data_IF_070633613081
#
_entry.id   IF_070633613081
#
_cell.length_a   1.000
_cell.length_b   1.000
_cell.length_c   1.000
_cell.angle_alpha   90.00
_cell.angle_beta   90.00
_cell.angle_gamma   90.00
#
_symmetry.space_group_name_H-M   'P 1'
#
loop_
_entity.id
_entity.type
_entity.pdbx_description
1 polymer ?
#
# COMPACT_ATOMS: atom_id res chain seq x y z
N UNK A 1 32.66 33.44 31.49
CA UNK A 1 32.62 32.12 30.11
C UNK A 1 31.29 31.52 30.63
N UNK A 2 30.09 32.19 30.49
CA UNK A 2 29.10 31.65 30.64
C UNK A 2 28.33 32.20 28.98
N UNK A 3 28.48 33.30 28.44
CA UNK A 3 28.18 33.81 27.65
C UNK A 3 28.13 32.27 25.75
N UNK A 4 29.10 31.85 26.29
CA UNK A 4 29.56 30.54 25.20
C UNK A 4 28.47 29.47 25.03
N UNK A 5 28.30 28.92 26.32
CA UNK A 5 27.54 27.85 26.47
C UNK A 5 25.87 28.02 26.12
N UNK A 6 25.57 29.91 26.07
CA UNK A 6 24.63 29.95 25.50
C UNK A 6 24.60 30.09 24.19
N UNK A 7 25.64 30.54 23.49
CA UNK A 7 25.88 30.51 22.12
C UNK A 7 25.50 28.88 21.28
N UNK A 8 26.32 28.33 22.49
CA UNK A 8 26.57 26.77 21.97
C UNK A 8 24.90 25.79 22.06
N UNK A 9 24.42 26.39 23.42
CA UNK A 9 23.27 25.72 23.44
C UNK A 9 22.22 26.05 22.43
N UNK A 10 22.41 27.56 21.77
CA UNK A 10 21.38 28.29 20.47
C UNK A 10 21.87 27.75 19.19
N UNK A 11 23.02 27.00 19.07
CA UNK A 11 23.23 26.40 17.77
C UNK A 11 22.51 25.14 17.85
N UNK A 12 22.32 24.35 18.59
CA UNK A 12 21.50 22.73 18.71
C UNK A 12 20.08 23.09 18.99
N UNK A 13 19.32 24.11 19.23
CA UNK A 13 18.30 24.45 19.26
C UNK A 13 17.57 24.90 17.83
N UNK A 14 18.51 25.14 16.89
CA UNK A 14 18.24 25.53 15.48
C UNK A 14 18.26 24.58 14.21
N UNK A 15 18.82 23.36 14.64
CA UNK A 15 19.01 22.05 14.09
C UNK A 15 17.67 21.44 14.18
N UNK A 16 17.08 21.15 14.89
CA UNK A 16 15.88 20.28 15.09
C UNK A 16 14.75 20.68 14.88
N UNK A 17 14.40 21.66 13.23
CA UNK A 17 13.26 21.90 12.37
C UNK A 17 13.46 21.67 11.27
N UNK A 18 14.42 21.26 10.59
CA UNK A 18 14.55 20.70 9.01
C UNK A 18 14.88 19.64 8.44
N UNK A 19 14.09 18.45 9.00
CA UNK A 19 13.96 17.34 8.37
C UNK A 19 12.30 16.90 8.69
N UNK A 20 11.79 17.52 8.17
CA UNK A 20 9.93 17.66 6.90
C UNK A 20 10.19 16.42 6.00
N UNK A 21 9.99 15.21 7.05
CA UNK A 21 9.75 14.35 6.10
C UNK A 21 8.56 14.41 5.26
N UNK A 22 9.13 14.47 3.88
CA UNK A 22 7.95 14.59 3.06
C UNK A 22 7.09 13.23 2.79
N UNK A 23 6.21 12.73 3.22
CA UNK A 23 5.10 11.97 3.69
C UNK A 23 4.56 11.87 1.85
N UNK A 24 4.90 11.49 0.92
CA UNK A 24 5.02 11.17 -0.09
C UNK A 24 3.92 9.54 0.09
N UNK A 25 2.24 9.82 -0.18
CA UNK A 25 1.06 9.08 0.20
C UNK A 25 1.49 8.34 -0.84
N UNK A 26 2.06 7.18 -0.39
CA UNK A 26 2.15 6.43 -1.36
C UNK A 26 1.37 5.59 -1.92
N UNK A 27 0.84 5.82 -3.14
CA UNK A 27 0.30 5.43 -4.19
C UNK A 27 0.00 3.77 -4.14
N UNK A 28 -0.96 2.99 -3.76
CA UNK A 28 -1.22 1.49 -4.20
C UNK A 28 -1.95 1.22 -5.52
N UNK A 29 -1.17 0.22 -6.46
CA UNK A 29 -1.76 0.06 -8.04
C UNK A 29 -2.75 -1.11 -7.33
N UNK A 30 -3.95 -0.89 -7.82
CA UNK A 30 -5.05 -1.49 -7.71
C UNK A 30 -5.22 -2.78 -8.21
N UNK A 31 -3.94 -3.22 -9.33
CA UNK A 31 -3.80 -4.36 -10.38
C UNK A 31 -2.94 -5.30 -10.04
N UNK A 32 -2.10 -4.60 -9.06
CA UNK A 32 -0.99 -5.13 -8.89
C UNK A 32 -0.50 -5.75 -7.06
N UNK A 33 -1.35 -4.55 -6.41
CA UNK A 33 -1.03 -4.80 -4.92
C UNK A 33 -1.55 -6.03 -4.05
N UNK A 34 -1.18 -6.62 -2.99
CA UNK A 34 -1.34 -7.67 -2.17
C UNK A 34 -2.48 -6.96 -1.59
N UNK A 35 -3.19 -7.98 -0.66
CA UNK A 35 -4.61 -7.34 0.23
C UNK A 35 -4.37 -7.00 1.52
N UNK A 36 -3.12 -7.15 1.90
CA UNK A 36 -2.03 -6.41 2.66
C UNK A 36 -2.11 -5.03 2.49
N UNK A 37 -1.75 -4.89 1.74
CA UNK A 37 -1.51 -3.23 0.97
C UNK A 37 -2.54 -2.43 1.11
N UNK A 38 -3.42 -3.09 0.18
CA UNK A 38 -4.70 -2.15 -0.10
C UNK A 38 -5.24 -1.70 0.99
N UNK A 39 -5.46 -2.81 1.99
CA UNK A 39 -5.89 -2.85 3.66
C UNK A 39 -5.08 -1.46 4.31
N UNK A 40 -3.70 -1.49 4.37
CA UNK A 40 -3.24 -0.59 4.94
C UNK A 40 -2.84 0.84 4.13
N UNK A 41 -2.68 0.92 3.19
CA UNK A 41 -3.08 2.18 2.02
C UNK A 41 -4.38 3.01 1.90
N UNK A 42 -5.53 1.64 2.13
CA UNK A 42 -6.78 2.08 1.49
C UNK A 42 -7.63 2.23 2.88
N UNK A 43 -8.16 3.89 2.69
CA UNK A 43 -9.49 3.77 4.21
C UNK A 43 -10.56 3.84 4.13
N UNK A 44 -11.14 2.92 5.20
CA UNK A 44 -11.75 2.22 5.48
C UNK A 44 -12.13 0.79 4.17
N UNK A 45 -10.78 -0.01 3.81
CA UNK A 45 -10.83 -1.17 3.29
C UNK A 45 -9.96 -1.95 4.16
N UNK A 46 -10.55 -2.84 5.00
CA UNK A 46 -10.38 -3.73 5.93
C UNK A 46 -9.95 -5.10 5.02
N UNK A 47 -9.40 -6.10 5.58
CA UNK A 47 -9.40 -7.23 4.97
C UNK A 47 -10.32 -8.07 3.88
N UNK A 48 -11.58 -8.34 4.32
CA UNK A 48 -12.33 -8.72 3.79
C UNK A 48 -13.08 -8.11 2.16
N UNK A 49 -12.93 -6.23 2.43
CA UNK A 49 -12.85 -5.82 0.86
C UNK A 49 -11.82 -5.88 0.02
N UNK A 50 -10.54 -5.73 1.04
CA UNK A 50 -9.46 -6.13 0.05
C UNK A 50 -9.30 -7.87 -0.58
N UNK A 51 -9.87 -8.52 -0.17
CA UNK A 51 -9.85 -9.96 -0.67
C UNK A 51 -10.90 -9.88 -1.70
N UNK A 52 -11.83 -9.17 -1.21
CA UNK A 52 -13.11 -9.18 -2.73
C UNK A 52 -12.54 -8.35 -3.89
N UNK A 53 -11.43 -7.37 -3.66
CA UNK A 53 -11.06 -6.60 -4.67
C UNK A 53 -9.74 -7.52 -5.37
N UNK A 54 -9.08 -8.26 -4.57
CA UNK A 54 -7.96 -9.07 -5.04
C UNK A 54 -9.13 -10.64 -6.22
N UNK A 55 -10.08 -10.62 -5.53
CA UNK A 55 -11.05 -11.83 -6.00
C UNK A 55 -11.79 -11.43 -7.43
N UNK A 56 -12.43 -9.99 -7.45
CA UNK A 56 -13.01 -9.46 -8.31
C UNK A 56 -11.80 -9.33 -9.43
N UNK A 57 -10.58 -9.27 -9.14
CA UNK A 57 -9.49 -9.10 -10.84
C UNK A 57 -9.19 -10.09 -11.36
N UNK A 58 -9.37 -11.29 -10.25
CA UNK A 58 -9.22 -12.56 -10.52
C UNK A 58 -10.42 -12.93 -11.44
N UNK A 59 -11.39 -12.87 -11.21
CA UNK A 59 -12.82 -12.93 -11.69
C UNK A 59 -12.90 -12.69 -13.06
N UNK A 60 -13.14 -11.12 -13.25
CA UNK A 60 -13.20 -10.34 -14.13
C UNK A 60 -11.90 -9.30 -14.29
N UNK A 61 -11.03 -9.67 -14.63
CA UNK A 61 -9.36 -8.72 -15.20
C UNK A 61 -9.05 -7.45 -14.29
N UNK A 62 -8.31 -7.17 -15.36
CA UNK A 62 -7.63 -6.10 -14.19
C UNK A 62 -8.61 -4.31 -14.20
N UNK A 63 -8.70 -3.55 -13.45
CA UNK A 63 -9.33 -2.27 -13.41
C UNK A 63 -8.87 -1.59 -14.35
N UNK A 64 -9.59 -0.56 -15.16
CA UNK A 64 -9.20 0.22 -16.02
C UNK A 64 -9.26 1.66 -15.01
N UNK A 65 -10.14 1.81 -14.09
CA UNK A 65 -10.17 3.06 -13.22
C UNK A 65 -10.98 2.26 -12.14
N UNK A 66 -10.49 3.63 -10.97
CA UNK A 66 -10.43 3.90 -9.62
C UNK A 66 -11.72 3.64 -9.50
N UNK A 67 -12.83 3.86 -10.44
CA UNK A 67 -14.52 3.93 -10.24
C UNK A 67 -14.73 2.13 -10.23
N UNK A 68 -14.36 1.49 -10.65
CA UNK A 68 -14.62 0.01 -11.05
C UNK A 68 -14.37 -0.58 -9.51
N UNK A 69 -13.48 -0.19 -8.69
CA UNK A 69 -13.67 -0.35 -7.25
C UNK A 69 -15.43 -0.42 -6.16
N UNK A 70 -15.79 0.36 -7.32
CA UNK A 70 -17.53 0.09 -6.75
C UNK A 70 -18.08 -0.87 -7.17
N UNK A 71 -17.86 -1.15 -8.38
CA UNK A 71 -18.09 -2.97 -8.78
C UNK A 71 -18.21 -4.06 -7.73
N UNK A 72 -17.31 -4.14 -6.60
CA UNK A 72 -16.55 -4.93 -5.72
C UNK A 72 -17.66 -4.86 -4.50
N UNK A 73 -18.31 -6.04 -3.88
CA UNK A 73 -18.57 -6.04 -2.66
C UNK A 73 -18.51 -5.77 -2.06
N UNK A 74 -19.37 -4.37 -1.34
CA UNK A 74 -18.97 -3.72 -0.05
C UNK A 74 -17.90 -2.41 -0.51
N UNK A 75 -17.58 -2.46 -1.14
CA UNK A 75 -16.87 -1.31 -1.69
C UNK A 75 -18.12 0.05 -2.47
N UNK A 76 -18.67 1.43 -1.86
CA UNK A 76 -19.22 2.23 -2.52
C UNK A 76 -18.83 3.54 -3.02
N UNK A 77 -19.25 4.05 -3.55
CA UNK A 77 -18.87 5.02 -4.14
C UNK A 77 -18.17 6.40 -3.37
N UNK A 78 -18.73 6.57 -1.83
CA UNK A 78 -18.14 7.23 -1.04
C UNK A 78 -16.62 6.48 -0.68
N UNK A 79 -16.50 5.10 -0.49
CA UNK A 79 -15.16 4.82 -0.32
C UNK A 79 -14.09 4.64 -1.41
N UNK A 80 -14.68 4.86 -2.79
CA UNK A 80 -13.67 4.59 -3.73
C UNK A 80 -13.46 6.95 -3.87
N UNK A 81 -14.39 7.43 -3.41
CA UNK A 81 -13.58 8.93 -3.40
C UNK A 81 -12.71 9.49 -2.96
N UNK A 82 -12.83 8.77 -1.20
CA UNK A 82 -11.87 8.78 -0.22
C UNK A 82 -10.58 8.36 -0.67
N UNK A 83 -10.48 7.50 -1.43
CA UNK A 83 -8.95 6.86 -1.78
C UNK A 83 -8.60 7.13 -3.37
N UNK A 84 -9.23 8.22 -4.05
CA UNK A 84 -8.97 8.38 -5.57
C UNK A 84 -7.67 8.89 -5.56
N UNK A 85 -6.78 9.28 -4.15
CA UNK A 85 -5.50 9.98 -4.57
C UNK A 85 -4.53 9.61 -4.16
N UNK A 86 -4.94 8.01 -3.21
CA UNK A 86 -4.18 7.01 -2.78
C UNK A 86 -4.37 5.61 -4.35
N UNK A 87 -5.32 5.74 -4.12
CA UNK A 87 -5.70 4.57 -6.14
C UNK A 87 -4.20 5.39 -7.08
N UNK A 88 -3.46 4.10 -7.41
CA UNK A 88 -2.93 3.85 -9.09
C UNK A 88 -3.50 3.32 -9.53
N UNK A 89 -3.58 3.52 -11.12
CA UNK A 89 -3.91 2.05 -11.73
C UNK A 89 -3.20 2.39 -12.85
N UNK A 90 -2.31 1.14 -12.72
CA UNK A 90 -1.29 1.28 -13.68
C UNK A 90 -1.68 0.52 -14.73
N UNK A 91 -1.69 1.30 -16.04
CA UNK A 91 -1.17 0.59 -17.17
C UNK A 91 -0.31 -0.83 -17.52
N UNK A 92 -0.03 -1.82 -17.10
CA UNK A 92 0.99 -2.63 -17.43
C UNK A 92 1.96 -1.65 -17.81
N UNK A 93 3.32 -1.21 -17.41
CA UNK A 93 4.49 -1.08 -17.15
C UNK A 93 5.40 -0.28 -16.16
N UNK A 94 5.47 -0.41 -14.95
CA UNK A 94 6.42 0.29 -14.21
C UNK A 94 6.79 -0.76 -13.00
N UNK A 95 8.14 -1.00 -12.65
CA UNK A 95 8.95 -1.73 -12.50
C UNK A 95 8.94 -2.48 -11.43
N UNK A 96 8.09 -4.29 -11.68
CA UNK A 96 8.55 -4.69 -10.63
C UNK A 96 9.14 -4.77 -9.29
N UNK A 97 8.60 -4.43 -8.28
CA UNK A 97 9.41 -4.45 -6.88
C UNK A 97 8.45 -5.66 -6.39
N UNK A 98 9.58 -6.77 -7.00
CA UNK A 98 10.21 -8.07 -6.60
C UNK A 98 10.96 -8.32 -5.30
N UNK A 99 10.18 -7.34 -4.14
CA UNK A 99 11.00 -7.78 -2.89
C UNK A 99 10.10 -8.36 -1.79
N UNK A 100 10.13 -9.29 -1.52
CA UNK A 100 9.42 -10.38 -0.55
C UNK A 100 8.86 -11.72 -0.06
N UNK A 101 8.58 -12.58 -1.57
CA UNK A 101 8.36 -13.42 -1.25
C UNK A 101 9.48 -14.79 -0.85
N UNK A 102 9.66 -14.77 -0.05
CA UNK A 102 10.31 -16.08 0.97
C UNK A 102 10.00 -16.71 2.05
N UNK A 103 9.92 -17.94 1.63
CA UNK A 103 9.05 -18.45 3.15
C UNK A 103 7.62 -19.31 2.73
N UNK A 104 7.00 -20.18 2.56
CA UNK A 104 7.23 -21.49 3.19
C UNK A 104 6.89 -22.65 2.47
N UNK A 105 7.44 -23.31 1.61
CA UNK A 105 7.31 -23.86 0.09
C UNK A 105 6.63 -25.30 1.19
N UNK A 106 5.81 -26.05 1.00
CA UNK A 106 4.97 -27.16 1.44
C UNK A 106 6.17 -28.18 0.61
N UNK A 107 6.42 -29.45 1.54
CA UNK A 107 6.73 -30.99 1.00
C UNK A 107 5.56 -31.41 1.12
N UNK A 108 4.97 -32.23 -0.45
CA UNK A 108 4.14 -32.88 -0.56
C UNK A 108 4.83 -34.15 -0.28
N UNK A 109 4.01 -35.02 0.95
CA UNK A 109 4.78 -36.45 0.96
C UNK A 109 3.86 -37.17 0.11
N UNK A 110 4.08 -38.55 -0.80
CA UNK A 110 3.96 -38.70 -2.07
C UNK A 110 2.89 -39.59 -1.62
N UNK A 111 1.86 -40.10 -2.48
CA UNK A 111 1.25 -40.96 -2.26
C UNK A 111 1.56 -42.32 -2.80
N UNK A 112 1.77 -42.81 -2.28
CA UNK A 112 2.25 -44.58 -2.42
C UNK A 112 0.97 -45.24 -3.42
N UNK A 113 1.14 -45.89 -4.50
CA UNK A 113 0.09 -46.55 -4.97
C UNK A 113 0.56 -48.01 -5.42
N UNK A 114 0.55 -49.12 -4.20
CA UNK A 114 0.49 -50.70 -4.39
C UNK A 114 -0.65 -51.46 -3.60
#
# INVERSE_FOLDING_TARGET
>A
MKSFSVLLKSLVLSVLLLAGTAFAADKVDINTADAAQLERVLVGIGSSKAEAIVEYRSANGPFKSADELALVKGIGLKTVERNRDLIAVGNAAGPVQKAGSAVGAAPAKPVVRR
#
